data_IF_118789295120
#
_entry.id   IF_118789295120
#
_cell.length_a   1.000
_cell.length_b   1.000
_cell.length_c   1.000
_cell.angle_alpha   90.00
_cell.angle_beta   90.00
_cell.angle_gamma   90.00
#
_symmetry.space_group_name_H-M   'P 1'
#
loop_
_entity.id
_entity.type
_entity.pdbx_description
1 polymer ?
#
# COMPACT_ATOMS: atom_id res chain seq x y z
N UNK A 1 8.90 3.60 -21.56
CA UNK A 1 7.62 4.37 -20.91
C UNK A 1 6.93 3.32 -20.40
N UNK A 2 6.92 2.01 -21.36
CA UNK A 2 6.16 0.96 -20.71
C UNK A 2 6.85 0.32 -19.41
N UNK A 3 8.16 0.46 -18.91
CA UNK A 3 9.05 -0.27 -18.15
C UNK A 3 8.71 0.53 -16.96
N UNK A 4 8.72 2.11 -17.15
CA UNK A 4 8.72 2.53 -15.91
C UNK A 4 7.19 2.50 -15.18
N UNK A 5 6.46 2.80 -16.07
CA UNK A 5 4.69 2.53 -15.55
C UNK A 5 4.53 1.04 -14.84
N UNK A 6 5.13 0.11 -15.53
CA UNK A 6 5.00 -1.38 -14.66
C UNK A 6 5.81 -1.20 -13.37
N UNK A 7 6.90 -0.29 -13.24
CA UNK A 7 7.97 -0.60 -11.60
C UNK A 7 7.29 0.21 -10.87
N UNK A 8 6.65 0.99 -11.23
CA UNK A 8 5.25 2.39 -10.47
C UNK A 8 3.87 1.32 -9.59
N UNK A 9 4.16 0.80 -10.86
CA UNK A 9 2.71 -0.19 -9.75
C UNK A 9 3.41 -1.84 -9.66
N UNK A 10 3.95 -2.13 -9.63
CA UNK A 10 4.23 -3.20 -8.74
C UNK A 10 4.82 -2.68 -7.35
N UNK A 11 5.66 -1.49 -7.02
CA UNK A 11 5.92 -0.55 -6.15
C UNK A 11 4.41 -0.49 -4.83
N UNK A 12 3.30 0.31 -5.87
CA UNK A 12 1.92 0.12 -5.10
C UNK A 12 1.52 -1.16 -4.91
N UNK A 13 1.46 -2.14 -5.71
CA UNK A 13 1.68 -3.41 -5.00
C UNK A 13 1.81 -4.16 -3.92
N UNK A 14 3.40 -3.47 -3.98
CA UNK A 14 4.35 -3.82 -2.39
C UNK A 14 3.95 -3.69 -1.28
N UNK A 15 3.59 -1.77 -1.62
CA UNK A 15 3.47 -1.51 -0.32
C UNK A 15 2.18 -1.44 0.12
N UNK A 16 1.25 -2.12 -0.90
CA UNK A 16 -0.62 -2.47 -0.63
C UNK A 16 -0.44 -3.51 0.33
N UNK A 17 0.23 -5.08 0.04
CA UNK A 17 0.43 -5.89 0.67
C UNK A 17 1.02 -5.99 2.15
N UNK A 18 2.13 -4.89 2.44
CA UNK A 18 2.54 -4.82 3.66
C UNK A 18 1.61 -3.86 4.64
N UNK A 19 0.78 -3.52 3.72
CA UNK A 19 0.32 -2.44 4.03
C UNK A 19 -1.42 -3.39 4.92
N UNK A 20 -1.79 -3.88 4.05
CA UNK A 20 -2.81 -5.31 4.39
C UNK A 20 -2.40 -5.84 5.76
N UNK A 21 -1.08 -6.50 5.74
CA UNK A 21 -0.58 -7.49 6.63
C UNK A 21 -0.43 -6.53 7.92
N UNK A 22 -0.08 -5.03 8.03
CA UNK A 22 -0.63 -3.94 9.30
C UNK A 22 -1.44 -3.93 9.60
N UNK A 23 -2.39 -4.03 8.61
CA UNK A 23 -4.00 -3.63 8.86
C UNK A 23 -4.43 -5.12 9.53
N UNK A 24 -4.37 -6.03 8.92
CA UNK A 24 -4.82 -7.41 9.82
C UNK A 24 -4.35 -7.97 10.89
N UNK A 25 -2.78 -7.45 11.24
CA UNK A 25 -2.19 -7.62 12.95
C UNK A 25 -2.55 -6.73 13.46
N UNK A 26 -3.65 -5.36 13.73
CA UNK A 26 -3.59 -4.03 14.30
C UNK A 26 -2.50 -3.52 14.53
N UNK A 27 -1.65 -3.49 13.82
CA UNK A 27 -0.42 -2.94 14.07
C UNK A 27 -0.37 -2.01 13.42
N UNK A 28 -0.71 -0.37 14.27
CA UNK A 28 -0.56 1.05 13.45
C UNK A 28 0.64 1.34 13.81
N UNK A 29 1.65 0.91 14.58
CA UNK A 29 2.77 1.86 14.38
C UNK A 29 3.73 0.90 13.37
N UNK A 30 3.05 -0.34 12.69
CA UNK A 30 3.90 -0.70 11.44
C UNK A 30 2.91 -0.14 10.34
N UNK A 31 1.35 0.35 10.40
CA UNK A 31 1.39 1.03 9.29
C UNK A 31 1.29 2.19 8.84
N UNK A 32 1.68 3.01 9.80
CA UNK A 32 2.26 4.09 10.14
C UNK A 32 3.60 4.58 9.03
N UNK A 33 4.63 3.32 9.32
CA UNK A 33 5.96 2.82 8.47
C UNK A 33 5.68 2.37 7.11
N UNK A 34 4.45 1.82 6.89
CA UNK A 34 4.34 1.34 5.74
C UNK A 34 4.86 2.05 4.16
N UNK A 35 3.97 3.06 4.13
CA UNK A 35 4.61 4.05 2.76
C UNK A 35 5.28 5.13 3.42
N UNK A 36 6.74 5.63 2.47
CA UNK A 36 7.58 6.08 3.14
C UNK A 36 7.15 7.34 3.10
N UNK A 37 8.10 8.01 3.67
CA UNK A 37 7.61 9.91 4.18
C UNK A 37 7.59 10.65 2.78
N UNK A 38 8.27 10.55 1.73
CA UNK A 38 8.51 11.21 0.36
C UNK A 38 7.18 10.64 -0.11
N UNK A 39 6.81 9.50 -0.39
CA UNK A 39 5.59 9.27 -1.29
C UNK A 39 4.18 10.00 -0.73
N UNK A 40 4.19 9.95 1.01
CA UNK A 40 2.95 10.54 1.13
C UNK A 40 3.24 12.22 0.93
N UNK A 41 4.48 13.06 1.06
CA UNK A 41 4.42 14.34 1.14
C UNK A 41 4.51 14.94 -0.48
N UNK A 42 5.33 14.06 -1.34
CA UNK A 42 5.28 14.45 -2.49
C UNK A 42 4.39 13.85 -3.85
N UNK A 43 3.70 12.69 -3.38
CA UNK A 43 2.66 11.86 -4.33
C UNK A 43 1.25 11.66 -3.65
N UNK A 44 0.96 11.81 -3.03
CA UNK A 44 -0.59 11.58 -2.04
C UNK A 44 -1.25 11.25 -2.71
N UNK A 45 -1.32 11.30 -3.83
CA UNK A 45 -2.68 10.63 -5.28
C UNK A 45 -1.69 9.09 -4.85
N UNK A 46 -1.14 8.71 -5.25
CA UNK A 46 -0.51 7.35 -4.90
C UNK A 46 -0.46 7.19 -3.71
N UNK A 47 0.09 7.69 -2.90
CA UNK A 47 -0.18 6.81 -1.08
C UNK A 47 -1.52 6.80 -0.90
N UNK A 48 -2.80 7.61 -1.34
CA UNK A 48 -4.04 7.04 -1.41
C UNK A 48 -4.56 6.01 -2.35
N UNK A 49 -3.90 5.73 -3.38
CA UNK A 49 -3.59 4.54 -4.15
C UNK A 49 -3.70 3.06 -3.90
N UNK A 50 -2.32 3.14 -2.93
CA UNK A 50 -1.64 2.36 -2.02
C UNK A 50 -2.74 1.85 -0.80
N UNK A 51 -2.88 2.86 -0.18
CA UNK A 51 -4.06 2.63 1.23
C UNK A 51 -5.37 1.97 0.33
N UNK A 52 -6.28 2.86 -0.68
CA UNK A 52 -7.08 1.50 -1.27
C UNK A 52 -6.80 0.49 -1.62
N UNK A 53 -5.79 0.18 -2.25
CA UNK A 53 -5.31 -1.42 -2.54
C UNK A 53 -5.02 -2.01 -1.27
N UNK A 54 -4.64 -1.66 0.08
CA UNK A 54 -4.36 -2.43 1.14
C UNK A 54 -5.53 -2.82 1.81
N UNK A 55 -6.82 -2.12 1.49
CA UNK A 55 -8.19 -2.50 2.60
C UNK A 55 -8.96 -3.37 1.43
N UNK A 56 -8.25 -3.50 0.20
CA UNK A 56 -9.17 -4.76 -0.26
C UNK A 56 -8.29 -5.86 -0.08
N UNK A 57 -6.85 -5.61 -0.06
CA UNK A 57 -6.07 -7.11 -0.46
C UNK A 57 -6.43 -7.70 1.53
N UNK A 58 -7.04 -6.99 2.25
CA UNK A 58 -7.78 -6.85 3.54
C UNK A 58 -8.17 -7.85 3.74
N UNK A 59 -9.57 -7.21 3.17
CA UNK A 59 -11.08 -7.73 2.94
C UNK A 59 -11.25 -8.66 2.43
N UNK A 60 -9.95 -9.16 1.19
CA UNK A 60 -10.29 -10.53 0.58
C UNK A 60 -9.54 -11.07 1.00
N UNK A 61 -8.42 -11.71 1.77
CA UNK A 61 -8.38 -12.75 2.86
C UNK A 61 -8.60 -12.52 4.13
N UNK A 62 -9.56 -11.93 4.30
CA UNK A 62 -10.14 -11.85 5.76
C UNK A 62 -11.75 -12.86 5.51
N UNK A 63 -11.64 -12.96 4.49
CA UNK A 63 -13.51 -13.52 4.14
C UNK A 63 -13.19 -15.02 3.39
N UNK A 64 -12.38 -15.38 3.33
CA UNK A 64 -11.49 -16.69 2.86
C UNK A 64 -11.65 -17.84 3.32
#
# INVERSE_FOLDING_TARGET
>A
MVKMIQLEEALKDHYARRAARAIEAEDTDALARVIPHHVIYEKPGMALEILGRAVNVASCETYR
#
